data_IF_023173155097
#
_entry.id   IF_023173155097
#
_cell.length_a   1.000
_cell.length_b   1.000
_cell.length_c   1.000
_cell.angle_alpha   90.00
_cell.angle_beta   90.00
_cell.angle_gamma   90.00
#
_symmetry.space_group_name_H-M   'P 1'
#
loop_
_entity.id
_entity.type
_entity.pdbx_description
1 polymer ?
#
# COMPACT_ATOMS: atom_id res chain seq x y z
N UNK A 1 -7.15 -30.63 0.49
CA UNK A 1 -7.88 -29.52 0.79
C UNK A 1 -7.48 -28.44 -0.61
N UNK A 2 -8.42 -27.95 -1.11
CA UNK A 2 -8.71 -27.21 -1.97
C UNK A 2 -7.30 -25.56 -1.16
N UNK A 3 -6.43 -24.98 -1.80
CA UNK A 3 -5.66 -24.07 -1.13
C UNK A 3 -5.98 -23.39 -1.05
N UNK A 4 -6.10 -22.11 -0.11
CA UNK A 4 -6.90 -20.94 0.10
C UNK A 4 -7.03 -20.20 -1.21
N UNK A 5 -8.30 -19.46 -0.88
CA UNK A 5 -7.83 -18.65 -2.81
C UNK A 5 -7.03 -17.29 -2.33
N UNK A 6 -6.84 -16.70 -1.44
CA UNK A 6 -5.44 -15.58 -1.21
C UNK A 6 -4.43 -16.09 -1.38
N UNK A 7 -4.06 -17.61 -1.20
CA UNK A 7 -2.82 -18.45 -1.65
C UNK A 7 -2.82 -18.55 -3.24
N UNK A 8 -3.96 -18.80 -3.79
CA UNK A 8 -3.90 -19.09 -5.25
C UNK A 8 -3.64 -17.75 -6.24
N UNK A 9 -4.81 -16.53 -5.68
CA UNK A 9 -4.33 -15.19 -6.09
C UNK A 9 -2.93 -14.98 -6.13
N UNK A 10 -2.05 -15.07 -4.81
CA UNK A 10 -0.42 -14.66 -4.64
C UNK A 10 0.15 -15.80 -5.90
N UNK A 11 -0.04 -16.80 -6.05
CA UNK A 11 0.31 -17.78 -6.72
C UNK A 11 0.00 -17.35 -8.20
N UNK A 12 -0.75 -16.78 -8.83
CA UNK A 12 -1.10 -16.48 -9.72
C UNK A 12 -0.50 -14.93 -10.48
N UNK A 13 -0.56 -14.15 -8.92
CA UNK A 13 0.32 -12.94 -9.34
C UNK A 13 1.82 -12.78 -9.44
N UNK A 14 2.20 -13.94 -8.53
CA UNK A 14 3.96 -14.51 -8.40
C UNK A 14 3.86 -14.64 -10.10
N UNK A 15 3.30 -15.28 -10.50
CA UNK A 15 3.86 -16.06 -12.28
C UNK A 15 3.63 -14.69 -13.44
N UNK A 16 2.74 -13.67 -12.73
CA UNK A 16 2.43 -11.96 -13.68
C UNK A 16 3.74 -11.82 -14.61
N UNK A 17 3.89 -11.94 -15.52
CA UNK A 17 4.65 -11.43 -16.59
C UNK A 17 4.29 -10.03 -17.77
N UNK A 18 3.20 -9.41 -17.73
CA UNK A 18 2.34 -8.61 -18.45
C UNK A 18 3.02 -7.36 -18.85
N UNK A 19 3.94 -6.92 -17.62
CA UNK A 19 4.45 -5.27 -18.19
C UNK A 19 5.92 -5.65 -18.37
N UNK A 20 6.43 -5.21 -19.66
CA UNK A 20 7.72 -5.80 -20.64
C UNK A 20 8.74 -4.86 -19.35
N UNK A 21 8.60 -3.69 -19.53
CA UNK A 21 9.78 -2.56 -18.70
C UNK A 21 9.91 -2.98 -16.99
N UNK A 22 8.78 -3.48 -16.55
CA UNK A 22 8.36 -4.09 -15.15
C UNK A 22 9.72 -5.12 -14.91
N UNK A 23 10.75 -5.15 -13.74
CA UNK A 23 11.74 -5.72 -12.97
C UNK A 23 10.61 -7.16 -12.33
N UNK A 24 10.66 -8.24 -13.00
CA UNK A 24 10.22 -8.97 -12.02
C UNK A 24 11.62 -9.72 -10.98
N UNK A 25 11.12 -10.38 -9.91
CA UNK A 25 9.58 -10.77 -9.74
C UNK A 25 8.38 -9.75 -9.22
N UNK A 26 7.37 -10.07 -9.13
CA UNK A 26 6.39 -9.30 -8.51
C UNK A 26 6.21 -9.99 -7.10
N UNK A 27 5.97 -8.52 -6.04
CA UNK A 27 5.93 -9.01 -4.38
C UNK A 27 4.71 -8.90 -3.83
N UNK A 28 4.28 -9.78 -3.71
CA UNK A 28 3.32 -9.87 -2.79
C UNK A 28 3.12 -9.95 -1.32
N UNK A 29 1.96 -9.14 -0.69
CA UNK A 29 2.34 -9.33 1.10
C UNK A 29 2.10 -11.03 1.15
N UNK A 30 2.23 -11.10 2.56
CA UNK A 30 1.34 -12.52 3.12
C UNK A 30 0.15 -12.44 2.77
N UNK A 31 0.05 -13.89 2.98
CA UNK A 31 -1.49 -14.90 2.84
C UNK A 31 -2.45 -14.39 3.93
N UNK A 32 -2.89 -13.19 4.40
CA UNK A 32 -3.74 -12.81 5.24
C UNK A 32 -5.31 -12.58 5.63
N UNK A 33 -5.98 -13.03 5.84
CA UNK A 33 -6.93 -12.61 5.88
C UNK A 33 -7.65 -11.11 6.45
N UNK A 34 -7.64 -9.97 6.06
CA UNK A 34 -7.70 -8.97 6.87
C UNK A 34 -9.02 -7.76 6.33
N UNK A 35 -9.25 -7.43 7.15
CA UNK A 35 -10.09 -6.12 6.89
C UNK A 35 -9.71 -4.76 6.50
N UNK A 36 -8.47 -5.05 7.09
CA UNK A 36 -7.16 -3.88 6.79
C UNK A 36 -6.43 -4.48 5.43
N UNK A 37 -6.49 -3.22 4.43
CA UNK A 37 -5.65 -3.15 3.17
C UNK A 37 -4.58 -2.25 3.15
N UNK A 38 -3.36 -2.22 3.51
CA UNK A 38 -2.82 -0.94 2.58
C UNK A 38 -2.21 -1.44 1.36
N UNK A 39 -2.18 -0.20 0.64
CA UNK A 39 -1.71 -0.44 -0.81
C UNK A 39 -0.68 1.20 -0.55
N UNK A 40 0.26 0.55 -1.39
CA UNK A 40 1.63 1.43 -1.52
C UNK A 40 1.67 1.38 -3.08
N UNK A 41 2.88 2.32 -3.53
CA UNK A 41 2.67 2.83 -4.93
C UNK A 41 3.29 1.32 -5.88
N UNK A 42 4.58 1.02 -5.80
CA UNK A 42 5.29 -0.64 -6.31
C UNK A 42 6.34 -0.95 -5.41
N UNK A 43 6.87 -2.03 -5.56
CA UNK A 43 8.49 -2.32 -4.93
C UNK A 43 9.47 -1.23 -5.32
N UNK A 44 10.21 -1.42 -4.14
CA UNK A 44 11.53 -0.60 -4.39
C UNK A 44 12.67 -1.77 -4.74
N UNK A 45 14.16 -1.33 -5.23
CA UNK A 45 15.11 -1.63 -5.62
C UNK A 45 15.17 -3.78 -4.65
N UNK A 46 15.17 -3.05 -3.61
CA UNK A 46 15.70 -4.43 -2.69
C UNK A 46 14.40 -5.57 -2.56
N UNK A 47 13.36 -4.74 -2.70
CA UNK A 47 12.02 -5.63 -2.30
C UNK A 47 11.79 -6.80 -3.26
N UNK A 48 11.82 -6.94 -4.47
CA UNK A 48 11.92 -8.34 -5.35
C UNK A 48 13.26 -9.16 -4.75
N UNK A 49 14.27 -8.76 -4.12
CA UNK A 49 15.32 -9.96 -3.53
C UNK A 49 14.73 -10.18 -1.97
N UNK A 50 13.98 -9.39 -1.49
CA UNK A 50 13.74 -9.65 -0.11
C UNK A 50 12.12 -10.17 0.19
N UNK A 51 11.66 -10.34 -0.77
CA UNK A 51 10.36 -11.12 -1.46
C UNK A 51 9.17 -10.87 -0.58
N UNK A 52 9.14 -9.35 -0.22
CA UNK A 52 8.08 -8.82 0.97
C UNK A 52 7.86 -7.19 0.53
N UNK A 53 6.98 -6.56 0.34
CA UNK A 53 6.45 -5.31 0.59
C UNK A 53 6.92 -4.29 1.17
N UNK A 54 7.32 -3.03 1.38
CA UNK A 54 7.94 -2.09 2.50
C UNK A 54 9.08 -2.57 3.11
N UNK A 55 9.85 -3.96 2.24
CA UNK A 55 11.10 -4.75 3.02
C UNK A 55 12.19 -3.56 3.49
N UNK A 56 12.43 -2.54 3.23
CA UNK A 56 13.57 -1.94 2.73
C UNK A 56 13.25 -0.15 3.61
N UNK A 57 14.13 0.47 3.55
CA UNK A 57 14.06 1.92 3.91
C UNK A 57 12.45 2.52 3.99
N UNK A 58 11.69 2.89 3.55
CA UNK A 58 10.50 3.16 3.38
C UNK A 58 9.82 2.14 4.41
N UNK A 59 9.58 0.99 4.34
CA UNK A 59 9.46 0.16 5.46
C UNK A 59 9.62 0.57 6.75
N UNK A 60 11.19 0.49 6.94
CA UNK A 60 11.09 0.94 8.25
C UNK A 60 10.74 2.23 8.95
N UNK A 61 10.04 3.20 8.06
CA UNK A 61 9.43 4.37 8.60
C UNK A 61 8.38 3.88 9.16
N UNK A 62 7.49 3.38 7.96
CA UNK A 62 6.26 2.82 7.82
C UNK A 62 6.11 2.06 8.94
N UNK A 63 6.52 0.94 9.24
CA UNK A 63 6.41 0.25 10.35
C UNK A 63 6.72 1.03 12.12
N UNK A 64 7.55 2.37 12.31
CA UNK A 64 7.97 2.82 13.20
C UNK A 64 6.50 4.11 13.13
N UNK A 65 5.86 4.57 12.26
CA UNK A 65 4.65 4.96 12.36
C UNK A 65 3.27 4.13 13.42
N UNK A 66 3.37 2.76 12.39
CA UNK A 66 2.38 1.75 13.38
C UNK A 66 2.88 1.65 14.43
N UNK A 67 4.37 1.13 15.17
CA UNK A 67 4.41 0.59 16.33
C UNK A 67 4.31 2.57 16.88
N UNK A 68 4.30 3.00 17.04
CA UNK A 68 4.09 4.66 17.75
C UNK A 68 2.75 4.85 17.76
N UNK A 69 1.45 4.28 16.57
CA UNK A 69 -0.05 4.38 16.25
C UNK A 69 -0.69 3.33 17.41
N UNK A 70 -0.41 2.33 17.13
CA UNK A 70 -0.71 0.74 17.51
C UNK A 70 0.02 -0.28 18.33
N UNK A 71 1.09 0.27 19.03
CA UNK A 71 1.90 -0.57 19.67
C UNK A 71 2.28 -2.06 18.87
N UNK A 72 1.94 -2.13 17.33
CA UNK A 72 2.41 -3.24 16.61
C UNK A 72 3.54 -3.24 16.17
N UNK A 73 4.25 -4.60 16.32
CA UNK A 73 5.65 -4.52 15.98
C UNK A 73 5.63 -5.31 14.45
N UNK A 74 6.46 -4.76 13.38
CA UNK A 74 6.79 -5.15 11.84
C UNK A 74 6.20 -6.44 11.70
N UNK A 75 5.86 -7.90 12.53
CA UNK A 75 5.76 -9.33 12.28
C UNK A 75 3.95 -8.52 12.50
N UNK A 76 3.42 -7.85 13.84
CA UNK A 76 2.32 -7.58 13.51
C UNK A 76 1.75 -7.22 12.70
N UNK A 77 2.04 -6.45 12.32
CA UNK A 77 1.30 -5.30 11.61
C UNK A 77 1.01 -6.52 10.23
N UNK A 78 2.18 -7.18 9.52
CA UNK A 78 2.12 -8.19 8.88
C UNK A 78 1.61 -9.14 8.77
N UNK A 79 0.89 -9.82 9.96
CA UNK A 79 -0.30 -10.55 10.32
C UNK A 79 -1.82 -9.67 10.31
N UNK A 80 -1.80 -8.42 10.65
CA UNK A 80 -3.06 -8.13 10.75
C UNK A 80 -3.46 -7.19 9.36
N UNK A 81 -2.10 -6.97 8.67
CA UNK A 81 -2.76 -5.86 7.60
C UNK A 81 -2.49 -6.61 6.14
N UNK A 82 -3.31 -7.03 5.07
CA UNK A 82 -2.83 -7.05 3.72
C UNK A 82 -1.72 -6.06 2.46
N UNK A 83 -0.47 -6.75 2.74
CA UNK A 83 0.01 -5.79 1.83
C UNK A 83 0.11 -6.06 0.63
N UNK A 84 -0.53 -4.97 -0.08
CA UNK A 84 -0.48 -4.36 -1.76
C UNK A 84 0.16 -3.37 -2.26
N UNK A 85 0.39 -3.27 -3.98
CA UNK A 85 0.56 -1.98 -4.12
C UNK A 85 0.03 -1.65 -5.38
N UNK A 86 -0.22 -0.67 -6.15
CA UNK A 86 -0.91 0.00 -7.41
C UNK A 86 -0.11 -1.03 -8.29
N UNK A 87 1.21 -1.13 -8.43
CA UNK A 87 2.21 -2.14 -9.25
C UNK A 87 3.16 -3.27 -8.41
N UNK A 88 3.20 -3.91 -8.87
CA UNK A 88 3.50 -5.21 -8.56
C UNK A 88 5.17 -5.92 -8.32
N UNK A 89 5.34 -5.06 -9.34
CA UNK A 89 7.29 -5.43 -9.99
C UNK A 89 7.57 -3.79 -9.55
N UNK A 90 9.32 -4.24 -9.10
CA UNK A 90 9.97 -3.03 -9.66
C UNK A 90 9.62 -2.33 -10.70
N UNK A 91 9.64 -1.10 -11.04
CA UNK A 91 9.36 -0.11 -11.86
C UNK A 91 10.46 0.17 -12.29
N UNK A 92 12.19 0.24 -11.58
CA UNK A 92 13.06 0.42 -12.58
C UNK A 92 13.83 1.61 -11.66
N UNK A 93 14.91 2.32 -12.11
CA UNK A 93 15.13 3.27 -11.74
C UNK A 93 14.95 4.49 -13.14
N UNK A 94 15.21 6.08 -12.21
CA UNK A 94 15.06 6.99 -13.35
C UNK A 94 16.71 7.24 -13.89
N UNK A 95 16.76 7.60 -14.84
CA UNK A 95 18.17 7.96 -15.56
C UNK A 95 19.41 8.84 -14.15
N UNK A 96 18.13 9.81 -13.75
CA UNK A 96 18.69 10.94 -12.82
C UNK A 96 18.39 10.24 -11.16
N UNK A 97 18.16 9.33 -10.87
CA UNK A 97 18.35 8.09 -9.78
C UNK A 97 16.91 8.32 -9.63
N UNK A 98 16.83 7.67 -7.98
CA UNK A 98 15.55 6.83 -7.62
C UNK A 98 14.64 6.14 -8.54
N UNK A 99 13.88 5.64 -7.81
CA UNK A 99 12.46 4.84 -8.22
C UNK A 99 11.77 5.48 -9.84
N UNK A 100 11.67 4.60 -10.38
CA UNK A 100 10.29 5.27 -11.74
C UNK A 100 9.24 5.33 -11.12
N UNK A 101 8.22 6.53 -11.32
CA UNK A 101 6.75 6.12 -11.09
C UNK A 101 6.25 5.04 -11.93
N UNK A 102 5.35 4.42 -11.56
CA UNK A 102 4.93 3.05 -13.21
C UNK A 102 3.97 3.73 -13.85
N UNK A 103 4.32 3.54 -15.35
CA UNK A 103 3.11 4.37 -16.30
C UNK A 103 2.13 3.71 -16.19
N UNK A 104 1.18 4.54 -17.08
CA UNK A 104 -0.56 4.59 -17.42
C UNK A 104 -0.99 2.75 -17.49
N UNK A 105 0.04 2.46 -18.62
CA UNK A 105 -0.45 1.19 -19.54
C UNK A 105 0.21 -0.25 -18.09
N UNK A 106 1.00 0.22 -17.04
CA UNK A 106 1.87 -0.74 -16.50
C UNK A 106 0.78 -0.85 -15.03
N UNK A 107 0.38 0.00 -14.40
CA UNK A 107 -1.27 0.60 -13.72
C UNK A 107 -1.79 -0.51 -14.01
N UNK A 108 -2.57 -0.11 -15.34
CA UNK A 108 -3.71 -0.88 -15.96
C UNK A 108 -4.14 -2.09 -16.05
N UNK A 109 -2.66 -2.71 -16.31
CA UNK A 109 -2.43 -4.06 -16.22
C UNK A 109 -2.28 -4.40 -15.16
N UNK A 110 -1.49 -3.57 -13.64
CA UNK A 110 -1.67 -4.13 -12.73
C UNK A 110 -3.02 -4.37 -11.62
N UNK A 111 -3.80 -3.44 -12.02
CA UNK A 111 -5.33 -2.95 -11.88
C UNK A 111 -6.06 -4.31 -11.65
N UNK A 112 -6.24 -5.00 -12.14
CA UNK A 112 -7.43 -6.69 -11.65
C UNK A 112 -6.49 -7.68 -10.15
N UNK A 113 -5.10 -7.03 -10.51
CA UNK A 113 -4.94 -7.58 -9.07
C UNK A 113 -5.73 -7.25 -7.75
N UNK A 114 -5.61 -5.53 -7.92
CA UNK A 114 -5.74 -4.94 -6.74
C UNK A 114 -7.67 -4.98 -6.94
N UNK A 115 -7.93 -5.27 -7.65
CA UNK A 115 -9.64 -5.36 -7.68
C UNK A 115 -10.36 -7.25 -6.98
N UNK A 116 -8.94 -7.91 -7.46
CA UNK A 116 -9.32 -8.94 -6.80
C UNK A 116 -9.26 -9.30 -5.34
N UNK A 117 -8.39 -8.59 -4.63
CA UNK A 117 -7.51 -8.71 -3.40
C UNK A 117 -9.10 -7.78 -3.14
N UNK A 118 -9.54 -6.90 -3.38
CA UNK A 118 -10.81 -6.06 -2.84
C UNK A 118 -11.80 -6.90 -2.44
N UNK A 119 -12.02 -7.89 -3.50
CA UNK A 119 -13.03 -8.64 -4.11
C UNK A 119 -12.76 -9.91 -3.16
N UNK A 120 -11.72 -10.54 -2.84
CA UNK A 120 -11.17 -11.53 -2.24
C UNK A 120 -11.40 -10.78 -0.27
N UNK A 121 -10.90 -9.87 0.11
CA UNK A 121 -10.45 -9.25 1.61
C UNK A 121 -11.83 -8.87 2.12
N UNK A 122 -12.61 -7.89 1.07
CA UNK A 122 -14.09 -6.98 1.40
C UNK A 122 -13.26 -5.84 2.60
N UNK A 123 -12.58 -5.62 2.36
CA UNK A 123 -11.91 -4.66 3.16
C UNK A 123 -12.89 -3.41 3.96
N UNK A 124 -12.34 -3.45 5.27
CA UNK A 124 -13.21 -1.87 6.17
C UNK A 124 -12.58 -1.00 5.59
N UNK A 125 -10.99 -1.34 5.95
CA UNK A 125 -10.54 -0.05 5.92
C UNK A 125 -9.45 -0.56 4.20
N UNK A 126 -9.01 0.59 3.58
CA UNK A 126 -7.74 0.93 2.57
C UNK A 126 -6.80 2.33 3.09
N UNK A 127 -5.72 1.46 3.62
CA UNK A 127 -4.48 2.07 4.13
C UNK A 127 -3.64 3.00 2.75
N UNK A 128 -3.90 4.34 2.04
CA UNK A 128 -3.45 4.03 0.76
C UNK A 128 -2.11 5.36 1.20
N UNK A 129 -0.67 4.58 0.96
CA UNK A 129 0.75 5.05 0.91
C UNK A 129 1.16 5.67 -0.24
N UNK A 130 1.07 7.09 -0.32
CA UNK A 130 1.44 8.19 -1.15
C UNK A 130 0.40 8.28 -2.71
N UNK A 131 0.64 9.07 -3.29
CA UNK A 131 0.11 9.94 -4.23
C UNK A 131 -0.68 8.83 -5.24
N UNK A 132 0.15 8.14 -5.67
CA UNK A 132 -0.04 7.13 -6.48
C UNK A 132 -0.99 6.04 -5.86
N UNK A 133 -0.82 5.73 -4.84
CA UNK A 133 -2.23 4.72 -3.92
C UNK A 133 -3.11 5.28 -3.80
N UNK A 134 -3.11 6.70 -3.21
CA UNK A 134 -4.52 7.70 -3.31
C UNK A 134 -5.53 7.99 -4.87
N UNK A 135 -4.59 7.64 -5.49
CA UNK A 135 -5.17 8.79 -6.68
C UNK A 135 -6.20 7.20 -7.34
N UNK A 136 -5.70 5.69 -6.74
CA UNK A 136 -6.44 4.82 -7.22
C UNK A 136 -7.88 5.03 -6.38
N UNK A 137 -8.18 5.40 -5.28
CA UNK A 137 -9.58 5.69 -4.81
C UNK A 137 -10.19 6.73 -4.65
N UNK A 138 -9.69 8.32 -4.84
CA UNK A 138 -10.08 9.29 -4.77
C UNK A 138 -9.47 10.07 -5.72
N UNK A 139 -10.74 11.25 -6.19
CA UNK A 139 -9.68 12.18 -6.79
C UNK A 139 -8.20 13.00 -6.55
N UNK A 140 -7.57 13.40 -7.56
CA UNK A 140 -6.16 14.03 -7.38
C UNK A 140 -6.40 15.33 -6.68
N UNK A 141 -6.03 15.18 -5.61
CA UNK A 141 -5.71 16.63 -4.56
C UNK A 141 -4.37 17.19 -4.03
N UNK A 142 -4.32 18.03 -3.50
CA UNK A 142 -3.47 17.96 -2.30
C UNK A 142 -2.91 17.00 -1.31
N UNK A 143 -1.70 16.68 -0.48
CA UNK A 143 -1.37 16.04 0.63
C UNK A 143 -2.05 17.09 2.02
N UNK A 144 -1.98 18.09 1.94
CA UNK A 144 -3.00 18.81 3.03
C UNK A 144 -4.32 18.90 2.88
N UNK A 145 -4.70 18.20 2.55
CA UNK A 145 -5.80 17.98 1.67
C UNK A 145 -6.47 16.86 2.21
N UNK A 146 -5.24 15.95 2.26
CA UNK A 146 -5.68 14.39 2.02
C UNK A 146 -5.19 14.04 3.54
N UNK A 147 -4.25 14.13 3.91
CA UNK A 147 -3.63 13.63 4.50
C UNK A 147 -4.84 14.03 6.29
N UNK A 148 -4.67 13.23 6.99
CA UNK A 148 -5.32 13.31 8.42
C UNK A 148 -6.61 13.47 8.51
N UNK A 149 -7.32 12.45 7.26
CA UNK A 149 -8.94 12.14 7.00
C UNK A 149 -8.87 10.88 6.58
N UNK A 150 -9.88 10.70 6.90
CA UNK A 150 -10.81 9.34 6.46
C UNK A 150 -11.81 9.36 5.43
N UNK A 151 -11.97 8.81 4.49
CA UNK A 151 -12.89 9.46 2.93
C UNK A 151 -13.63 7.96 3.11
N UNK A 152 -14.83 8.00 2.97
CA UNK A 152 -15.81 6.93 2.82
C UNK A 152 -15.64 6.49 1.02
N UNK A 153 -15.55 5.98 0.70
CA UNK A 153 -15.40 5.55 -0.66
C UNK A 153 -16.34 4.29 -1.16
N UNK A 154 -17.09 4.05 -2.31
CA UNK A 154 -17.20 3.17 -3.08
C UNK A 154 -16.44 3.33 -4.53
N UNK A 155 -15.80 2.03 -4.40
CA UNK A 155 -14.78 1.72 -5.14
C UNK A 155 -15.19 0.22 -6.49
N UNK A 156 -15.89 0.17 -7.38
CA UNK A 156 -16.10 -0.72 -8.06
C UNK A 156 -17.03 -1.34 -7.45
N UNK A 157 -18.03 -0.88 -7.06
CA UNK A 157 -19.04 -1.85 -6.17
C UNK A 157 -18.97 -1.80 -5.02
N UNK A 158 -17.47 -2.16 -4.03
CA UNK A 158 -17.57 -1.92 -3.08
C UNK A 158 -17.18 -0.94 -2.04
N UNK A 159 -17.85 -0.80 -1.17
CA UNK A 159 -17.65 0.24 0.05
C UNK A 159 -16.93 -0.08 1.13
N UNK A 160 -15.85 1.06 1.61
CA UNK A 160 -15.10 0.70 2.17
C UNK A 160 -14.59 2.84 2.90
N UNK A 161 -13.92 2.48 4.16
CA UNK A 161 -13.15 3.88 4.44
C UNK A 161 -11.65 3.90 3.61
N UNK A 162 -11.10 5.15 3.21
CA UNK A 162 -9.93 5.05 2.80
C UNK A 162 -9.12 6.11 3.62
N UNK A 163 -7.95 5.77 3.96
CA UNK A 163 -7.00 6.75 4.85
C UNK A 163 -5.52 6.71 4.58
N UNK A 164 -5.15 8.02 3.75
CA UNK A 164 -4.28 8.51 2.85
C UNK A 164 -3.22 8.33 4.33
N UNK A 165 -1.52 8.06 3.73
CA UNK A 165 -1.09 8.03 4.39
C UNK A 165 0.37 8.93 3.82
N UNK A 166 1.14 9.89 3.83
CA UNK A 166 2.46 10.22 2.91
C UNK A 166 3.45 8.74 2.59
N UNK A 167 4.28 9.31 1.64
CA UNK A 167 5.04 8.28 1.30
C UNK A 167 6.10 8.29 2.34
N UNK A 168 6.43 7.10 2.80
CA UNK A 168 7.32 6.92 4.06
C UNK A 168 8.88 6.56 3.67
N UNK A 169 9.21 7.52 2.48
CA UNK A 169 10.49 7.43 1.79
C UNK A 169 11.16 8.25 2.04
N UNK A 170 12.56 7.90 2.74
CA UNK A 170 14.03 9.25 2.66
C UNK A 170 13.73 10.28 1.61
N UNK A 171 13.39 10.40 0.50
CA UNK A 171 13.13 11.00 -0.30
C UNK A 171 12.17 12.08 -0.30
N UNK A 172 11.12 12.26 0.35
CA UNK A 172 10.08 12.82 0.86
C UNK A 172 9.97 13.28 2.28
N UNK A 173 10.50 13.71 2.47
CA UNK A 173 10.72 14.85 3.62
C UNK A 173 9.63 15.29 4.21
N UNK A 174 7.99 15.65 3.43
CA UNK A 174 6.94 16.29 3.21
C UNK A 174 6.33 16.07 5.15
N UNK A 175 6.64 14.87 5.36
CA UNK A 175 5.92 14.11 7.14
C UNK A 175 6.88 14.50 7.69
N UNK A 176 8.11 15.27 7.80
CA UNK A 176 9.21 15.47 8.77
C UNK A 176 9.00 17.20 8.74
N UNK A 177 7.92 17.84 8.16
CA UNK A 177 8.29 18.99 8.12
C UNK A 177 6.55 19.58 8.31
N UNK A 178 6.17 21.03 8.80
CA UNK A 178 4.95 21.55 8.48
C UNK A 178 4.16 21.64 7.99
N UNK A 179 3.25 21.63 7.06
CA UNK A 179 2.06 21.02 8.48
C UNK A 179 1.77 19.36 8.14
N UNK A 180 2.55 18.54 7.76
CA UNK A 180 2.67 17.20 6.88
C UNK A 180 3.28 16.40 8.46
N UNK A 181 4.26 16.95 9.27
CA UNK A 181 4.04 16.22 10.76
C UNK A 181 2.86 16.17 11.61
N UNK A 182 1.85 17.67 11.39
CA UNK A 182 0.72 17.29 12.48
C UNK A 182 -0.12 16.50 11.47
N UNK A 183 -0.04 16.72 10.25
CA UNK A 183 -1.25 15.98 9.33
C UNK A 183 -1.00 14.46 9.69
N UNK A 184 0.20 13.98 9.44
CA UNK A 184 0.66 12.45 9.93
C UNK A 184 0.07 12.41 11.12
N UNK A 185 0.11 12.76 12.15
CA UNK A 185 0.13 12.27 13.70
C UNK A 185 -1.43 12.35 14.02
N UNK A 186 -2.33 13.25 13.05
CA UNK A 186 -3.79 13.12 12.76
C UNK A 186 -4.38 11.68 12.82
N UNK A 187 -3.63 11.46 11.26
CA UNK A 187 -4.29 10.47 10.39
C UNK A 187 -3.72 9.05 11.26
N UNK A 188 -2.60 9.20 12.05
CA UNK A 188 -2.03 8.06 12.78
C UNK A 188 -2.98 7.79 13.89
N UNK A 189 -3.51 8.78 14.46
CA UNK A 189 -4.59 8.89 15.95
C UNK A 189 -6.10 7.91 14.95
N UNK A 190 -6.05 8.66 13.72
CA UNK A 190 -7.09 7.87 13.10
C UNK A 190 -7.39 6.47 12.71
N UNK A 191 -5.87 5.88 12.41
CA UNK A 191 -5.60 4.34 11.98
C UNK A 191 -6.05 3.83 13.29
N UNK A 192 -5.42 4.01 14.29
CA UNK A 192 -5.64 3.59 16.07
C UNK A 192 -6.97 3.41 16.66
N UNK A 193 -7.95 4.62 16.01
CA UNK A 193 -9.46 4.37 16.23
C UNK A 193 -10.17 3.61 15.16
N UNK A 194 -10.01 3.88 14.37
CA UNK A 194 -10.89 2.68 13.42
C UNK A 194 -11.48 1.63 13.80
N UNK A 195 -12.27 1.06 13.69
CA UNK A 195 -12.97 -0.21 14.02
C UNK A 195 -12.34 -1.40 13.60
N UNK A 196 -11.93 -1.45 12.16
CA UNK A 196 -11.48 -2.44 11.42
C UNK A 196 -9.91 -2.37 11.96
N UNK A 197 -9.60 -1.69 12.73
CA UNK A 197 -8.12 -2.12 13.34
C UNK A 197 -7.85 -2.23 14.88
N UNK A 198 -9.22 -2.33 15.22
CA UNK A 198 -10.16 -2.60 16.79
C UNK A 198 -10.06 -3.59 16.84
N UNK A 199 -10.60 -4.30 15.85
CA UNK A 199 -11.42 -5.68 15.56
C UNK A 199 -10.28 -6.92 15.37
#
# INVERSE_FOLDING_TARGET
MPADPIQRHIAKLRACRLCPRMIPPSVPGRAVRSKVLLVGQAPGDKEPVLGRPFAWTAGKTLFKWFHAALGWTEDETRDRVYFAAVCRCFPGKKPEGGDRVPDEDEIANCLRWLEAEVKLLEPQLVIAVGKLAMNQFLEPALLTERIGHVFPVEWRGHKFDVLPLPHPSGASPWHRVEPGKTLLAGALKRLAEHPAVRA
#
